data_IF_519062430060
#
_entry.id   IF_519062430060
#
_cell.length_a   1.000
_cell.length_b   1.000
_cell.length_c   1.000
_cell.angle_alpha   90.00
_cell.angle_beta   90.00
_cell.angle_gamma   90.00
#
_symmetry.space_group_name_H-M   'P 1'
#
loop_
_entity.id
_entity.type
_entity.pdbx_description
1 polymer ?
#
# COMPACT_ATOMS: atom_id res chain seq x y z
N UNK A 1 -17.31 19.27 -12.10
CA UNK A 1 -15.74 18.72 -12.63
C UNK A 1 -15.28 18.25 -11.28
N UNK A 2 -15.67 18.31 -9.88
CA UNK A 2 -14.86 18.10 -8.56
C UNK A 2 -15.30 16.45 -8.26
N UNK A 3 -16.66 16.48 -8.10
CA UNK A 3 -16.91 14.50 -8.13
C UNK A 3 -16.25 13.71 -9.14
N UNK A 4 -15.96 13.96 -10.42
CA UNK A 4 -15.24 12.70 -11.14
C UNK A 4 -13.72 13.07 -10.80
N UNK A 5 -13.22 13.75 -10.58
CA UNK A 5 -11.80 13.63 -10.21
C UNK A 5 -11.53 13.34 -8.27
N UNK A 6 -12.77 13.50 -7.85
CA UNK A 6 -12.46 12.75 -6.77
C UNK A 6 -12.52 11.20 -6.70
N UNK A 7 -13.73 10.73 -7.15
CA UNK A 7 -14.01 9.37 -7.95
C UNK A 7 -12.81 8.49 -8.39
N UNK A 8 -12.54 9.28 -9.36
CA UNK A 8 -11.64 8.75 -10.10
C UNK A 8 -10.19 8.82 -8.96
N UNK A 9 -9.76 9.50 -8.18
CA UNK A 9 -8.98 9.49 -6.79
C UNK A 9 -8.76 8.86 -6.39
N UNK A 10 -10.53 8.28 -5.71
CA UNK A 10 -10.67 7.45 -4.33
C UNK A 10 -10.78 6.37 -5.15
N UNK A 11 -10.72 5.91 -6.24
CA UNK A 11 -10.67 4.51 -7.44
C UNK A 11 -9.35 4.59 -7.17
N UNK A 12 -8.56 5.13 -8.09
CA UNK A 12 -7.21 5.00 -8.01
C UNK A 12 -6.66 4.70 -6.82
N UNK A 13 -7.09 5.40 -5.37
CA UNK A 13 -6.35 5.67 -4.20
C UNK A 13 -6.77 4.04 -3.60
N UNK A 14 -8.06 3.69 -4.21
CA UNK A 14 -8.39 1.81 -3.57
C UNK A 14 -7.54 0.99 -4.30
N UNK A 15 -7.38 0.81 -5.68
CA UNK A 15 -6.30 0.30 -6.56
C UNK A 15 -5.07 0.06 -5.91
N UNK A 16 -4.74 1.20 -5.28
CA UNK A 16 -3.38 1.31 -5.13
C UNK A 16 -2.96 0.84 -3.68
N UNK A 17 -4.22 1.05 -2.71
CA UNK A 17 -4.05 0.69 -1.01
C UNK A 17 -4.20 -0.93 -1.54
N UNK A 18 -5.04 -1.46 -2.42
CA UNK A 18 -4.89 -3.07 -2.88
C UNK A 18 -3.61 -3.79 -3.31
N UNK A 19 -2.98 -2.40 -4.57
CA UNK A 19 -1.79 -3.04 -4.78
C UNK A 19 -0.33 -2.99 -3.92
N UNK A 20 -0.87 -2.09 -2.43
CA UNK A 20 0.23 -2.02 -1.87
C UNK A 20 -0.03 -3.03 -0.81
N UNK A 21 -0.90 -3.80 0.16
CA UNK A 21 -1.60 -4.82 0.24
C UNK A 21 -1.46 -6.07 -0.03
N UNK A 22 -0.82 -5.89 -1.36
CA UNK A 22 -0.69 -7.30 -2.27
C UNK A 22 0.64 -7.37 -2.23
N UNK A 23 1.59 -6.33 -2.63
CA UNK A 23 3.06 -6.44 -2.41
C UNK A 23 3.70 -5.98 -0.99
N UNK A 24 3.18 -5.53 0.38
CA UNK A 24 3.07 -5.99 1.54
C UNK A 24 3.43 -7.53 1.88
N UNK A 25 2.16 -8.07 1.29
CA UNK A 25 2.16 -9.70 1.95
C UNK A 25 3.20 -10.55 1.28
N UNK A 26 3.44 -10.31 -0.04
CA UNK A 26 4.33 -11.39 -1.04
C UNK A 26 5.74 -10.65 -0.45
N UNK A 27 5.76 -9.06 0.13
CA UNK A 27 7.62 -8.49 0.76
C UNK A 27 7.65 -9.51 2.17
N UNK A 28 6.57 -9.63 2.81
CA UNK A 28 6.40 -10.77 4.02
C UNK A 28 6.60 -11.92 4.08
N UNK A 29 6.02 -12.56 2.24
CA UNK A 29 6.42 -14.36 1.77
C UNK A 29 7.78 -13.98 1.72
N UNK A 30 8.23 -13.08 1.16
CA UNK A 30 9.92 -12.96 0.41
C UNK A 30 11.05 -13.01 2.10
N UNK A 31 10.72 -11.92 2.84
CA UNK A 31 11.25 -11.38 4.03
C UNK A 31 12.00 -12.76 4.87
N UNK A 32 10.17 -13.81 5.33
CA UNK A 32 10.26 -14.89 5.57
C UNK A 32 11.21 -16.04 5.01
N UNK A 33 11.37 -16.22 3.55
CA UNK A 33 11.52 -17.22 2.60
C UNK A 33 13.47 -17.37 2.67
N UNK A 34 13.34 -18.48 3.39
CA UNK A 34 14.94 -18.80 4.00
C UNK A 34 15.97 -18.93 2.73
N UNK A 35 15.42 -19.74 1.72
CA UNK A 35 15.58 -20.26 0.60
C UNK A 35 16.69 -18.76 -0.31
N UNK A 36 15.77 -17.25 -0.14
CA UNK A 36 15.76 -15.99 -0.88
C UNK A 36 17.00 -15.79 -0.14
N UNK A 37 17.91 -14.93 -1.09
CA UNK A 37 19.11 -14.17 -0.75
C UNK A 37 19.12 -13.22 0.60
N UNK A 38 19.71 -13.45 1.39
CA UNK A 38 19.77 -12.35 2.67
C UNK A 38 19.39 -10.74 2.56
N UNK A 39 20.50 -10.30 1.04
CA UNK A 39 20.06 -8.60 0.75
C UNK A 39 18.10 -8.99 -0.15
N UNK A 40 18.14 -9.64 -0.59
CA UNK A 40 16.52 -9.55 -0.65
C UNK A 40 15.54 -9.78 0.26
N UNK A 41 15.70 -10.60 0.88
CA UNK A 41 14.78 -11.03 2.46
C UNK A 41 15.01 -9.47 3.06
N UNK A 42 16.00 -8.55 3.21
CA UNK A 42 16.25 -7.69 3.72
C UNK A 42 15.72 -5.96 3.04
N UNK A 43 15.26 -6.25 1.66
CA UNK A 43 14.88 -5.34 1.12
C UNK A 43 13.07 -5.33 0.66
N UNK A 44 12.58 -6.74 0.99
CA UNK A 44 11.59 -6.97 1.18
C UNK A 44 10.65 -6.91 3.01
N UNK A 45 11.78 -7.00 3.68
CA UNK A 45 11.29 -6.76 4.85
C UNK A 45 11.06 -4.68 4.97
N UNK A 46 12.30 -4.59 4.36
CA UNK A 46 12.21 -2.49 4.09
C UNK A 46 10.52 -2.28 3.27
N UNK A 47 11.15 -2.58 2.21
CA UNK A 47 9.34 -2.65 1.20
C UNK A 47 8.24 -3.13 1.77
N UNK A 48 8.09 -4.08 2.88
CA UNK A 48 7.04 -4.11 3.60
C UNK A 48 6.56 -3.16 4.61
N UNK A 49 7.08 -2.54 5.25
CA UNK A 49 7.26 -1.98 6.11
C UNK A 49 6.47 -0.02 5.53
N UNK A 50 7.54 0.17 4.04
CA UNK A 50 7.39 1.09 3.57
C UNK A 50 5.76 1.16 2.95
N UNK A 51 5.33 0.11 2.58
CA UNK A 51 4.03 -0.45 2.07
C UNK A 51 3.20 -0.77 3.29
N UNK A 52 3.07 -0.40 3.88
CA UNK A 52 2.51 -0.35 5.31
C UNK A 52 2.27 1.35 5.94
N UNK A 53 3.20 1.64 5.23
CA UNK A 53 3.49 3.38 5.93
C UNK A 53 2.30 3.99 4.61
N UNK A 54 2.18 3.78 3.59
CA UNK A 54 1.90 3.91 2.44
C UNK A 54 0.37 3.48 2.77
N UNK A 55 -0.09 1.99 3.10
CA UNK A 55 -1.71 1.85 3.17
C UNK A 55 -1.98 2.51 4.38
N UNK A 56 -1.28 2.85 5.48
CA UNK A 56 -1.99 3.73 6.67
C UNK A 56 -2.38 5.36 6.31
N UNK A 57 -1.32 6.02 5.51
CA UNK A 57 -1.51 7.38 4.48
C UNK A 57 -2.20 7.61 3.65
N UNK A 58 -2.35 6.19 2.70
CA UNK A 58 -3.89 6.22 2.04
C UNK A 58 -4.92 5.86 2.35
N UNK A 59 -5.35 5.09 3.31
CA UNK A 59 -6.53 5.03 4.43
C UNK A 59 -7.14 6.24 5.07
N UNK A 60 -5.49 7.45 6.10
CA UNK A 60 -5.86 7.71 6.53
C UNK A 60 -6.28 9.17 5.51
N UNK A 61 -5.96 9.10 4.29
CA UNK A 61 -5.97 10.44 3.66
C UNK A 61 -8.20 9.91 2.79
N UNK A 62 -8.05 8.44 2.67
CA UNK A 62 -9.41 8.05 2.45
C UNK A 62 -10.73 8.19 3.18
N UNK A 63 -10.00 8.16 4.91
CA UNK A 63 -10.95 8.53 5.33
C UNK A 63 -11.02 10.38 5.21
N UNK A 64 -10.41 11.37 5.54
CA UNK A 64 -10.02 12.41 5.69
C UNK A 64 -11.01 13.34 4.12
N UNK A 65 -10.81 12.44 2.82
CA UNK A 65 -11.76 12.37 1.59
C UNK A 65 -13.39 11.79 2.14
N UNK A 66 -13.63 11.35 2.63
CA UNK A 66 -14.68 10.50 3.37
C UNK A 66 -15.88 11.53 4.40
N UNK A 67 -14.62 12.32 4.88
CA UNK A 67 -15.57 13.40 5.94
C UNK A 67 -15.79 14.36 5.18
N UNK A 68 -14.79 14.69 4.29
CA UNK A 68 -14.95 16.03 2.87
C UNK A 68 -16.13 15.97 1.74
N UNK A 69 -16.93 14.59 1.47
CA UNK A 69 -17.81 14.59 0.80
C UNK A 69 -19.09 14.12 1.48
#
# INVERSE_FOLDING_TARGET
MESVKHSANYVGEKVQQAAHGSSKETNKHIAKDSDAPVRTRAEAGIDATDDKFKEEKHDSKGEAHKNLA
#
